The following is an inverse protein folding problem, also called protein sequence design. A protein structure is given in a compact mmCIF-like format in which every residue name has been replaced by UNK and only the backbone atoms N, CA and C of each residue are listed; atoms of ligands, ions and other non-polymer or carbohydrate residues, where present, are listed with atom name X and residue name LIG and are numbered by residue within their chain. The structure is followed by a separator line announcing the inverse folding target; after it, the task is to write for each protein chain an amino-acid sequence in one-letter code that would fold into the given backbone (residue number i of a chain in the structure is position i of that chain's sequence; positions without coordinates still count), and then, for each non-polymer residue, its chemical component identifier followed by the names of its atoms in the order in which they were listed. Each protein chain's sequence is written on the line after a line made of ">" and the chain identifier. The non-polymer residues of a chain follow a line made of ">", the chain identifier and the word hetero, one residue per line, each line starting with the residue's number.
data_IF_577205643020
#
_entry.id   IF_577205643020
#
_cell.length_a   1.000
_cell.length_b   1.000
_cell.length_c   1.000
_cell.angle_alpha   90.00
_cell.angle_beta   90.00
_cell.angle_gamma   90.00
#
_symmetry.space_group_name_H-M   'P 1'
#
loop_
_entity.id
_entity.type
_entity.pdbx_description
1 polymer ?
#
# COMPACT_ATOMS: atom_id res chain seq x y z
N UNK A 1 -11.43 16.29 -17.58
CA UNK A 1 -10.98 16.96 -16.71
C UNK A 1 -11.82 17.41 -15.61
N UNK A 2 -12.55 17.30 -15.09
CA UNK A 2 -12.94 17.11 -13.32
C UNK A 2 -13.04 15.98 -12.88
N UNK A 3 -13.68 14.97 -13.70
CA UNK A 3 -13.60 13.62 -13.77
C UNK A 3 -12.27 12.63 -13.54
N UNK A 4 -11.12 12.99 -14.05
CA UNK A 4 -9.76 12.84 -14.05
C UNK A 4 -9.22 12.98 -12.84
N UNK A 5 -9.36 14.46 -12.59
CA UNK A 5 -8.86 15.00 -11.04
C UNK A 5 -9.41 14.51 -10.17
N UNK A 6 -10.79 14.36 -10.02
CA UNK A 6 -11.65 13.36 -8.87
C UNK A 6 -10.75 11.73 -8.51
N UNK A 7 -10.96 11.66 -9.76
CA UNK A 7 -10.17 9.84 -9.56
C UNK A 7 -8.86 10.12 -9.35
N UNK A 8 -7.67 11.12 -10.28
CA UNK A 8 -6.18 11.30 -9.38
C UNK A 8 -6.52 11.53 -8.11
N UNK A 9 -7.33 11.79 -6.94
CA UNK A 9 -7.29 12.13 -5.81
C UNK A 9 -8.17 11.04 -5.10
N UNK A 10 -8.79 10.19 -5.87
CA UNK A 10 -9.24 9.10 -5.33
C UNK A 10 -11.11 9.31 -5.00
N UNK A 11 -11.46 10.35 -5.15
CA UNK A 11 -12.84 10.84 -4.92
C UNK A 11 -13.90 10.12 -5.72
N UNK A 12 -13.64 9.62 -7.01
CA UNK A 12 -14.66 8.89 -7.96
C UNK A 12 -13.71 7.97 -8.96
N UNK A 13 -14.27 6.83 -8.44
CA UNK A 13 -14.07 5.67 -9.79
C UNK A 13 -13.71 6.03 -11.23
N UNK A 14 -12.38 5.66 -11.25
CA UNK A 14 -12.11 5.69 -12.98
C UNK A 14 -13.32 5.24 -14.18
N UNK A 15 -12.96 5.56 -14.84
CA UNK A 15 -14.62 5.46 -15.86
C UNK A 15 -13.52 4.78 -16.87
N UNK A 16 -12.73 3.93 -16.18
CA UNK A 16 -11.49 2.64 -17.03
C UNK A 16 -11.40 1.84 -16.26
N UNK A 17 -11.97 0.60 -16.34
CA UNK A 17 -12.42 -0.72 -15.48
C UNK A 17 -11.04 -0.68 -14.50
N UNK A 18 -11.45 -1.13 -13.07
CA UNK A 18 -11.00 -1.61 -11.77
C UNK A 18 -10.12 -1.25 -11.36
N UNK A 19 -9.96 -0.24 -10.60
CA UNK A 19 -8.61 -0.12 -9.88
C UNK A 19 -9.24 -0.78 -8.84
N UNK A 20 -8.56 -1.83 -8.25
CA UNK A 20 -8.46 -2.72 -7.20
C UNK A 20 -7.68 -2.13 -5.87
N UNK A 21 -8.48 -1.88 -4.60
CA UNK A 21 -7.47 -2.11 -3.07
C UNK A 21 -7.11 -3.54 -2.15
N UNK A 22 -5.98 -3.58 -2.40
CA UNK A 22 -5.31 -4.77 -1.79
C UNK A 22 -4.15 -4.09 -1.04
N UNK A 23 -3.81 -4.99 0.37
CA UNK A 23 -2.81 -4.64 1.12
C UNK A 23 -1.61 -5.41 0.50
N UNK A 24 -0.57 -4.55 0.57
CA UNK A 24 0.36 -5.31 0.03
C UNK A 24 1.59 -6.04 1.88
N UNK A 25 1.64 -7.18 1.09
CA UNK A 25 2.00 -8.35 2.65
C UNK A 25 3.71 -8.40 2.08
N UNK A 26 4.20 -8.67 1.41
CA UNK A 26 5.50 -8.67 0.61
C UNK A 26 6.40 -7.90 -0.50
N UNK A 27 7.51 -7.76 -0.41
CA UNK A 27 8.27 -6.84 -1.58
C UNK A 27 8.79 -7.55 -2.00
N UNK A 28 9.64 -7.18 -3.13
CA UNK A 28 11.25 -7.85 -3.91
C UNK A 28 12.08 -8.21 -2.91
N UNK A 29 12.42 -9.63 -3.07
CA UNK A 29 13.23 -10.26 -2.30
C UNK A 29 12.91 -10.40 -0.62
N UNK A 30 11.52 -10.67 -0.60
CA UNK A 30 10.78 -10.95 0.61
C UNK A 30 10.15 -12.52 0.01
N UNK A 31 10.20 -13.63 1.17
CA UNK A 31 9.30 -14.52 1.14
C UNK A 31 8.36 -14.76 1.30
N UNK A 32 6.80 -15.16 1.03
CA UNK A 32 5.88 -15.01 1.58
C UNK A 32 4.92 -16.49 1.77
N UNK A 33 5.03 -17.04 2.82
CA UNK A 33 4.10 -18.42 3.33
C UNK A 33 2.73 -18.17 3.96
N UNK A 34 1.91 -19.08 4.06
CA UNK A 34 0.93 -19.31 4.45
C UNK A 34 0.32 -21.31 4.70
N UNK A 35 0.49 -21.37 6.26
CA UNK A 35 -0.39 -22.94 5.99
C UNK A 35 -1.43 -22.63 6.57
N UNK A 36 -2.46 -23.52 6.15
CA UNK A 36 -3.98 -24.04 6.62
C UNK A 36 -3.88 -23.67 8.77
N UNK A 37 -5.05 -23.16 9.02
CA UNK A 37 -4.87 -22.82 10.36
C UNK A 37 -3.14 -22.03 11.05
N UNK A 38 -2.56 -21.58 10.22
CA UNK A 38 -1.68 -20.37 10.65
C UNK A 38 -1.53 -19.34 10.17
N UNK A 39 -0.78 -18.36 10.69
CA UNK A 39 -0.68 -17.01 10.27
C UNK A 39 0.12 -17.11 8.62
N UNK A 40 0.12 -16.00 7.74
CA UNK A 40 0.95 -15.81 7.19
C UNK A 40 2.01 -15.52 7.48
N UNK A 41 3.21 -15.93 6.92
CA UNK A 41 4.65 -15.40 6.96
C UNK A 41 5.72 -14.22 6.23
N UNK A 42 6.44 -13.55 6.77
CA UNK A 42 6.90 -13.10 5.64
C UNK A 42 8.76 -13.05 6.17
N UNK A 43 9.13 -13.88 5.04
CA UNK A 43 10.85 -14.05 5.80
C UNK A 43 11.00 -15.19 7.35
N UNK A 44 9.47 -15.43 7.23
CA UNK A 44 9.52 -16.56 8.17
C UNK A 44 9.32 -16.02 9.63
N UNK A 45 8.81 -14.79 9.37
CA UNK A 45 8.02 -14.13 10.65
C UNK A 45 6.64 -14.41 10.49
N UNK A 46 6.16 -14.85 11.47
CA UNK A 46 4.52 -14.61 11.22
C UNK A 46 3.86 -13.32 11.89
N UNK A 47 3.15 -12.64 10.71
CA UNK A 47 2.90 -11.71 10.52
C UNK A 47 1.26 -11.35 11.61
N UNK A 48 1.42 -10.28 12.48
CA UNK A 48 0.24 -10.18 13.56
C UNK A 48 -1.34 -9.43 12.55
N UNK A 49 -2.40 -9.58 12.39
CA UNK A 49 -2.85 -9.06 10.60
C UNK A 49 -3.85 -8.86 11.63
N UNK A 50 -4.38 -7.66 12.64
CA UNK A 50 -5.65 -7.25 13.21
C UNK A 50 -6.20 -5.90 12.28
N UNK A 51 -5.76 -6.26 11.08
CA UNK A 51 -6.56 -5.55 10.19
C UNK A 51 -7.71 -6.77 8.96
N UNK A 52 -7.64 -7.85 9.52
CA UNK A 52 -8.25 -9.30 8.62
C UNK A 52 -9.55 -8.73 9.30
N UNK A 53 -10.80 -8.89 8.39
CA UNK A 53 -12.50 -8.93 8.48
C UNK A 53 -12.18 -9.91 9.72
N UNK A 54 -13.49 -9.31 10.82
CA UNK A 54 -13.81 -10.34 11.65
C UNK A 54 -14.21 -11.47 11.08
N UNK A 55 -14.01 -12.83 11.76
CA UNK A 55 -14.72 -13.91 11.30
C UNK A 55 -13.71 -14.75 9.89
N UNK A 56 -12.89 -13.81 9.27
CA UNK A 56 -11.72 -14.25 8.40
C UNK A 56 -11.16 -14.66 8.96
N UNK A 57 -10.12 -16.00 8.51
CA UNK A 57 -8.84 -16.63 8.80
C UNK A 57 -7.57 -16.04 7.56
N UNK A 58 -6.20 -16.43 8.03
CA UNK A 58 -4.96 -15.76 7.02
C UNK A 58 -5.01 -16.36 6.14
N UNK A 59 -5.53 -17.74 5.73
CA UNK A 59 -5.05 -18.05 4.53
C UNK A 59 -5.84 -19.47 4.15
N UNK A 60 -6.70 -19.99 5.53
CA UNK A 60 -7.04 -21.50 5.57
C UNK A 60 -7.99 -22.15 4.64
N UNK A 61 -8.94 -21.20 3.43
CA UNK A 61 -9.46 -21.38 2.13
C UNK A 61 -8.39 -21.26 0.63
N UNK A 62 -7.09 -20.46 1.08
CA UNK A 62 -5.85 -20.80 -0.04
C UNK A 62 -4.45 -21.14 0.97
N UNK A 63 -4.28 -22.07 1.25
CA UNK A 63 -2.82 -22.02 1.94
C UNK A 63 -2.04 -21.61 0.51
N UNK A 64 -0.54 -21.42 0.77
CA UNK A 64 0.20 -20.62 -0.12
C UNK A 64 1.79 -20.86 -0.25
N UNK A 65 2.37 -20.90 -0.88
CA UNK A 65 3.89 -20.81 -0.98
C UNK A 65 4.95 -21.98 -0.46
N UNK A 66 6.13 -21.97 -0.05
CA UNK A 66 6.77 -20.47 0.32
C UNK A 66 7.02 -20.25 -1.39
N UNK A 67 6.90 -18.43 -1.32
CA UNK A 67 6.79 -17.89 -3.01
C UNK A 67 8.26 -16.85 -2.42
N UNK A 68 9.71 -16.84 -3.73
CA UNK A 68 10.53 -15.63 -3.42
C UNK A 68 9.40 -14.86 -4.26
N UNK A 69 8.95 -13.42 -3.72
CA UNK A 69 8.89 -12.05 -4.12
C UNK A 69 9.82 -11.84 -5.23
N UNK A 70 9.69 -11.61 -6.63
CA UNK A 70 10.94 -11.04 -7.65
C UNK A 70 10.90 -9.53 -7.29
N UNK A 71 12.34 -9.19 -7.81
CA UNK A 71 12.25 -7.56 -7.93
C UNK A 71 11.41 -7.01 -8.15
N UNK A 72 10.90 -5.53 -7.67
CA UNK A 72 10.23 -4.98 -8.59
C UNK A 72 8.61 -5.66 -8.22
N UNK A 73 8.33 -6.34 -7.88
CA UNK A 73 7.26 -7.02 -7.45
C UNK A 73 6.69 -7.10 -6.57
N UNK A 74 5.24 -7.31 -5.89
CA UNK A 74 4.89 -7.01 -4.72
C UNK A 74 3.60 -8.78 -4.46
N UNK A 75 3.48 -9.07 -3.13
CA UNK A 75 2.18 -9.89 -3.28
C UNK A 75 1.30 -9.02 -2.58
N UNK A 76 0.16 -9.27 -2.59
CA UNK A 76 -1.09 -8.63 -2.38
C UNK A 76 -2.18 -9.49 -1.60
N UNK A 77 -2.67 -9.26 -0.44
CA UNK A 77 -3.74 -9.78 -0.22
C UNK A 77 -5.28 -8.81 0.07
N UNK A 78 -6.41 -9.20 0.20
CA UNK A 78 -7.35 -8.67 0.21
C UNK A 78 -7.42 -8.84 2.31
N UNK A 79 -7.82 -7.43 3.22
CA UNK A 79 -8.21 -7.65 4.20
C UNK A 79 -9.49 -8.56 4.33
N UNK A 80 -10.68 -8.82 3.36
CA UNK A 80 -11.43 -9.34 3.26
C UNK A 80 -10.94 -11.02 2.60
N UNK A 81 -10.25 -11.77 3.20
CA UNK A 81 -9.40 -13.07 2.94
C UNK A 81 -10.52 -13.50 2.16
N UNK A 82 -11.39 -14.35 2.95
CA UNK A 82 -12.07 -15.35 2.04
C UNK A 82 -12.91 -14.55 0.84
N UNK A 83 -12.83 -13.22 0.33
CA UNK A 83 -13.68 -12.67 -0.46
C UNK A 83 -12.91 -12.19 -0.95
N UNK A 84 -11.97 -12.31 -1.37
CA UNK A 84 -10.66 -11.58 -2.25
C UNK A 84 -10.06 -12.64 -3.02
N UNK A 85 -10.62 -12.26 -4.71
CA UNK A 85 -9.61 -13.30 -5.37
C UNK A 85 -8.16 -12.24 -5.74
N UNK A 86 -7.21 -12.14 -4.79
CA UNK A 86 -5.77 -11.52 -4.80
C UNK A 86 -4.74 -12.39 -5.11
N UNK A 87 -3.39 -12.13 -4.68
CA UNK A 87 -2.64 -12.87 -5.39
C UNK A 87 -2.64 -14.46 -5.11
N UNK A 88 -3.07 -15.13 -4.27
CA UNK A 88 -3.35 -16.25 -3.66
C UNK A 88 -3.95 -17.24 -4.77
N UNK A 89 -5.03 -16.38 -5.56
CA UNK A 89 -5.81 -16.99 -6.49
C UNK A 89 -5.18 -16.87 -7.75
N UNK A 90 -4.17 -16.36 -8.62
CA UNK A 90 -3.54 -15.92 -9.51
C UNK A 90 -2.17 -16.80 -9.57
N UNK A 91 -2.11 -18.01 -8.63
CA UNK A 91 -0.14 -18.36 -8.60
C UNK A 91 -0.17 -19.38 -10.27
N UNK A 92 -1.29 -20.13 -10.73
CA UNK A 92 -0.73 -20.55 -11.58
C UNK A 92 -1.08 -19.90 -13.33
N UNK A 93 -1.13 -18.47 -13.03
CA UNK A 93 -1.22 -17.65 -13.81
C UNK A 93 0.46 -17.33 -14.87
N UNK A 94 0.52 -16.05 -15.60
CA UNK A 94 1.73 -15.90 -16.16
C UNK A 94 2.34 -15.61 -14.70
N UNK A 95 1.80 -14.34 -14.28
CA UNK A 95 2.48 -13.55 -13.65
C UNK A 95 2.56 -13.89 -11.85
N UNK A 96 2.32 -15.62 -11.74
CA UNK A 96 2.23 -16.41 -10.41
C UNK A 96 2.09 -15.77 -9.61
N UNK A 97 0.97 -14.63 -9.59
CA UNK A 97 0.13 -14.33 -8.43
C UNK A 97 0.67 -12.86 -8.14
N UNK A 98 1.99 -12.55 -8.56
CA UNK A 98 3.16 -11.74 -8.24
C UNK A 98 2.67 -9.82 -9.11
N UNK A 99 2.64 -9.02 -8.30
CA UNK A 99 1.48 -7.43 -8.95
C UNK A 99 3.19 -6.76 -9.21
N UNK A 100 3.23 -6.47 -11.02
CA UNK A 100 4.53 -5.42 -10.54
C UNK A 100 4.34 -4.12 -9.99
N UNK A 101 5.33 -3.63 -9.28
CA UNK A 101 5.11 -2.14 -8.48
C UNK A 101 4.87 -1.14 -9.42
N UNK A 102 4.97 -1.05 -10.82
CA UNK A 102 4.56 0.20 -11.49
C UNK A 102 3.07 -0.16 -12.27
N UNK A 103 2.47 -1.22 -11.68
CA UNK A 103 0.65 -1.23 -11.74
C UNK A 103 0.46 -0.42 -10.87
N UNK A 104 1.35 -0.19 -9.34
CA UNK A 104 0.32 0.41 -8.31
C UNK A 104 0.64 2.09 -8.43
N UNK A 105 -0.73 2.09 -8.70
CA UNK A 105 -1.34 3.82 -8.73
C UNK A 105 -0.87 5.16 -7.55
N UNK A 106 -1.03 4.18 -6.19
CA UNK A 106 -0.89 4.70 -5.04
C UNK A 106 -0.77 3.58 -3.58
N UNK A 107 -0.76 4.95 -2.51
CA UNK A 107 -0.81 3.97 -1.09
C UNK A 107 -2.10 4.86 -0.57
N UNK A 108 -3.26 4.09 -0.43
CA UNK A 108 -4.06 4.68 0.40
C UNK A 108 -3.60 5.28 1.70
N UNK A 109 -3.75 6.19 2.52
CA UNK A 109 -3.62 7.24 3.68
C UNK A 109 -4.47 7.49 4.58
N UNK A 110 -5.89 7.64 4.02
CA UNK A 110 -7.21 8.38 5.12
C UNK A 110 -8.30 7.52 4.70
N UNK A 111 -9.03 7.21 5.23
CA UNK A 111 -10.26 6.80 5.04
C UNK A 111 -11.36 8.39 5.35
N UNK A 112 -11.38 8.75 4.00
CA UNK A 112 -11.98 10.25 4.06
C UNK A 112 -13.58 9.83 4.39
N UNK A 113 -14.28 9.31 4.28
CA UNK A 113 -15.64 9.10 4.15
C UNK A 113 -16.81 7.63 4.91
N UNK A 114 -17.47 7.56 5.11
CA UNK A 114 -18.30 8.83 6.14
C UNK A 114 -17.41 9.92 6.95
N UNK A 115 -18.16 10.94 6.77
CA UNK A 115 -17.08 11.93 7.24
C UNK A 115 -17.20 11.69 9.30
N UNK A 116 -18.00 10.88 9.67
CA UNK A 116 -17.94 10.59 10.87
C UNK A 116 -17.45 9.02 10.94
N UNK A 117 -16.33 8.64 9.95
CA UNK A 117 -15.43 7.73 9.59
C UNK A 117 -14.24 8.13 9.57
N UNK A 118 -13.33 9.47 9.73
CA UNK A 118 -12.12 10.27 9.14
C UNK A 118 -11.49 8.88 10.14
N UNK A 119 -10.59 8.02 9.68
CA UNK A 119 -9.77 7.72 9.87
C UNK A 119 -8.21 7.77 9.05
N UNK A 120 -7.01 7.84 9.64
CA UNK A 120 -5.67 7.37 8.68
C UNK A 120 -5.35 6.32 8.64
N UNK A 121 -4.70 5.87 7.56
CA UNK A 121 -4.11 4.53 7.14
C UNK A 121 -2.75 4.31 7.36
N UNK A 122 -2.20 3.48 8.82
CA UNK A 122 -0.50 3.94 9.11
C UNK A 122 -0.68 2.08 8.29
N UNK A 123 1.48 2.11 8.13
CA UNK A 123 1.19 0.51 8.57
C UNK A 123 1.18 -0.24 9.78
N UNK A 124 0.92 -1.31 9.67
CA UNK A 124 0.63 -2.54 10.65
C UNK A 124 2.45 -2.87 11.18
N UNK A 125 2.33 -2.14 12.25
CA UNK A 125 4.07 -2.53 13.39
C UNK A 125 4.05 -3.72 13.11
N UNK A 126 3.72 -4.65 12.34
CA UNK A 126 3.80 -6.53 12.25
C UNK A 126 5.25 -6.22 11.23
N UNK A 127 4.76 -5.20 10.11
CA UNK A 127 5.82 -5.27 9.43
C UNK A 127 7.26 -4.49 9.36
N UNK A 128 7.24 -4.28 10.58
CA UNK A 128 8.82 -3.26 11.16
C UNK A 128 9.77 -4.18 12.12
N UNK A 129 9.02 -5.37 11.94
CA UNK A 129 10.28 -6.65 12.62
C UNK A 129 10.91 -6.89 11.90
N UNK A 130 11.67 -6.89 12.17
CA UNK A 130 13.58 -7.03 12.14
C UNK A 130 13.61 -8.45 11.06
N UNK A 131 13.85 -8.34 9.62
CA UNK A 131 14.14 -9.05 8.40
C UNK A 131 13.08 -9.14 7.87
N UNK A 132 11.72 -8.24 7.78
CA UNK A 132 10.84 -8.27 6.90
C UNK A 132 11.08 -6.60 6.47
N UNK A 133 11.10 -6.70 4.72
CA UNK A 133 11.77 -5.97 3.79
C UNK A 133 10.76 -4.83 3.80
N UNK A 134 10.78 -3.31 4.69
CA UNK A 134 9.76 -2.68 4.46
C UNK A 134 9.25 -2.15 3.04
N UNK A 135 8.07 -2.12 2.46
CA UNK A 135 7.74 -1.44 1.28
C UNK A 135 7.76 0.12 1.25
N UNK A 136 8.19 0.64 2.17
CA UNK A 136 8.63 2.48 2.27
C UNK A 136 9.03 2.71 1.56
N UNK A 137 8.93 2.86 0.44
CA UNK A 137 9.72 3.47 -1.12
C UNK A 137 9.22 3.46 -2.43
N UNK A 138 7.76 2.21 -2.62
CA UNK A 138 7.70 1.90 -4.00
C UNK A 138 6.48 2.88 -4.51
N UNK A 139 6.38 3.45 -3.89
CA UNK A 139 5.34 4.56 -4.46
C UNK A 139 5.93 5.65 -5.08
N UNK A 140 6.10 6.00 -6.02
CA UNK A 140 6.25 6.98 -6.72
C UNK A 140 5.33 8.50 -6.38
N UNK A 141 5.67 8.95 -5.59
CA UNK A 141 4.98 10.24 -4.99
C UNK A 141 4.93 10.51 -3.39
N UNK A 142 5.47 10.04 -2.43
CA UNK A 142 5.86 10.43 -1.31
C UNK A 142 6.92 11.21 -1.07
N UNK A 143 7.65 12.06 -1.55
CA UNK A 143 8.98 12.86 -1.48
C UNK A 143 8.17 14.03 -1.77
N UNK A 144 6.82 14.35 -1.54
CA UNK A 144 5.92 15.89 -2.17
C UNK A 144 6.09 16.83 -0.86
N UNK A 145 5.96 16.59 0.40
CA UNK A 145 5.59 16.85 1.99
C UNK A 145 6.63 17.75 2.18
N UNK A 146 7.61 17.49 2.64
CA UNK A 146 8.94 17.45 3.31
C UNK A 146 9.87 18.98 2.72
N UNK A 147 9.60 18.89 1.35
CA UNK A 147 10.58 20.32 1.14
C UNK A 147 9.97 21.37 0.27
N UNK A 148 8.73 21.54 0.34
CA UNK A 148 7.98 22.48 -0.10
C UNK A 148 7.80 23.76 1.36
N UNK A 149 8.03 23.36 2.17
CA UNK A 149 7.91 24.70 3.42
C UNK A 149 8.94 25.25 3.88
N UNK A 150 10.37 24.82 3.91
CA UNK A 150 11.31 25.89 3.82
C UNK A 150 11.72 26.68 2.56
N UNK A 151 11.28 26.29 1.01
CA UNK A 151 11.62 26.94 0.29
C UNK A 151 10.57 27.79 0.18
N UNK A 152 9.18 28.09 0.81
CA UNK A 152 8.12 28.88 0.73
C UNK A 152 8.61 30.07 1.90
N UNK A 153 8.78 29.61 2.60
CA UNK A 153 9.58 30.40 4.00
C UNK A 153 10.68 31.25 3.45
N UNK A 154 11.39 30.88 3.00
CA UNK A 154 12.59 31.55 2.07
C UNK A 154 12.49 32.63 1.10
N UNK A 155 11.48 32.22 0.17
CA UNK A 155 11.33 32.69 -0.75
C UNK A 155 10.44 34.04 -0.15
N UNK A 156 9.44 33.93 0.69
CA UNK A 156 8.67 35.31 1.37
C UNK A 156 9.45 36.04 1.99
N UNK A 157 10.55 35.52 2.57
CA UNK A 157 11.67 36.47 3.55
C UNK A 157 12.47 37.57 2.49
N UNK A 158 12.66 36.62 1.29
CA UNK A 158 13.11 37.80 0.00
C UNK A 158 12.76 38.89 -0.31
N UNK A 159 11.14 38.53 -0.69
CA UNK A 159 10.57 39.61 -1.00
C UNK A 159 10.16 40.63 -0.09
N UNK A 160 10.22 40.60 1.02
CA UNK A 160 9.51 41.25 1.76
C UNK A 160 10.88 42.66 2.86
N UNK A 161 12.21 41.92 2.32
CA UNK A 161 13.00 42.92 3.26
C UNK A 161 13.40 43.59 1.98
N UNK A 162 13.07 44.36 1.05
CA UNK A 162 13.42 44.67 -0.34
C UNK A 162 12.93 46.52 -0.03
N UNK A 163 11.87 46.59 1.18
CA UNK A 163 11.19 47.67 0.78
C UNK A 163 11.12 48.71 1.94
N UNK A 164 12.19 48.85 2.62
CA UNK A 164 12.32 50.71 3.28
C UNK A 164 14.25 51.03 2.96
N UNK A 165 14.21 51.54 2.70
CA UNK A 165 15.04 52.40 2.17
C UNK A 165 14.77 53.73 0.78
N UNK A 166 14.84 54.87 1.40
CA UNK A 166 13.83 56.05 0.10
C UNK A 166 13.04 56.43 0.84
#
# INVERSE_FOLDING_TARGET
>A
MVQDFLSFIGLMPSSKEKDLIKRTIAVGGDTVECAKGGPVKVNGKALDEPYIFPGNTACDDKPFGPFKVPEGKIWVMGDHRQNSLDSRYHTDEATKGFVPVEDVVGRAVVVAWPINRWATLPVPDTFDQPGISAAAGLAPGAVGIAGALPLVLWRRRRLTGGRTAG
#
